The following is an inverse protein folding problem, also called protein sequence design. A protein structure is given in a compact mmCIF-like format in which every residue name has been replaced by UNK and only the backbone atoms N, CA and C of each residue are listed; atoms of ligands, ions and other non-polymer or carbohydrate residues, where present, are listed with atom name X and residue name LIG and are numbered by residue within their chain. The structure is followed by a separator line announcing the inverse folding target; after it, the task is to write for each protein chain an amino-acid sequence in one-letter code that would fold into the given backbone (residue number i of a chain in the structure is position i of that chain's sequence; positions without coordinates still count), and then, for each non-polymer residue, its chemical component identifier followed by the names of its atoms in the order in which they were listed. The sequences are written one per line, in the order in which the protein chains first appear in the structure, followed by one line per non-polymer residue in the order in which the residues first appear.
data_IF_261960474278
#
_entry.id   IF_261960474278
#
_cell.length_a   1.000
_cell.length_b   1.000
_cell.length_c   1.000
_cell.angle_alpha   90.00
_cell.angle_beta   90.00
_cell.angle_gamma   90.00
#
_symmetry.space_group_name_H-M   'P 1'
#
loop_
_entity.id
_entity.type
_entity.pdbx_description
1 polymer ?
#
# COMPACT_ATOMS: atom_id res chain seq x y z
N UNK A 1 -15.44 26.44 -11.18
CA UNK A 1 -15.06 24.44 -11.16
C UNK A 1 -14.25 24.84 -9.68
N UNK A 2 -14.95 24.39 -8.92
CA UNK A 2 -13.92 23.93 -7.53
C UNK A 2 -13.07 22.88 -8.18
N UNK A 3 -11.68 22.85 -7.56
CA UNK A 3 -10.36 21.88 -7.86
C UNK A 3 -10.40 20.88 -7.33
N UNK A 4 -11.22 20.73 -6.16
CA UNK A 4 -11.53 19.02 -5.96
C UNK A 4 -13.23 19.13 -4.87
N UNK A 5 -13.69 18.12 -4.42
CA UNK A 5 -14.79 17.88 -3.76
C UNK A 5 -14.27 17.43 -2.24
N UNK A 6 -14.75 18.16 -1.30
CA UNK A 6 -14.76 17.52 -0.13
C UNK A 6 -15.78 16.45 0.38
N UNK A 7 -15.30 15.42 0.93
CA UNK A 7 -16.59 14.46 1.26
C UNK A 7 -16.29 13.66 2.57
N UNK A 8 -16.89 13.13 3.87
CA UNK A 8 -16.62 12.83 4.87
C UNK A 8 -16.59 10.88 4.43
N UNK A 9 -14.95 10.70 4.95
CA UNK A 9 -15.11 9.24 4.76
C UNK A 9 -15.82 8.73 5.63
N UNK A 10 -16.63 7.07 4.70
CA UNK A 10 -17.75 6.62 5.52
C UNK A 10 -16.69 5.64 7.00
N UNK A 11 -16.95 5.18 7.73
CA UNK A 11 -15.96 4.55 8.50
C UNK A 11 -17.27 3.28 9.17
N UNK A 12 -16.49 2.22 8.79
CA UNK A 12 -17.40 0.90 9.49
C UNK A 12 -17.12 0.32 11.07
N UNK A 13 -17.40 -0.36 11.49
CA UNK A 13 -17.57 -1.36 12.44
C UNK A 13 -16.50 -2.15 12.42
N UNK A 14 -15.15 -2.61 13.14
CA UNK A 14 -14.55 -3.72 12.89
C UNK A 14 -14.94 -4.63 12.68
N UNK A 15 -16.16 -5.49 12.73
CA UNK A 15 -17.24 -6.47 12.63
C UNK A 15 -17.69 -6.23 11.19
N UNK A 16 -17.76 -5.44 10.39
CA UNK A 16 -18.57 -5.17 9.63
C UNK A 16 -17.39 -5.38 7.92
N UNK A 17 -16.50 -5.67 8.44
CA UNK A 17 -14.98 -6.13 7.32
C UNK A 17 -15.31 -6.59 6.62
N UNK A 18 -16.07 -8.28 6.20
CA UNK A 18 -16.51 -8.52 5.16
C UNK A 18 -17.49 -8.10 4.39
N UNK A 19 -18.39 -7.05 4.63
CA UNK A 19 -18.67 -6.27 4.12
C UNK A 19 -17.63 -4.59 2.90
N UNK A 20 -17.26 -4.44 4.10
CA UNK A 20 -15.97 -3.53 3.75
C UNK A 20 -15.37 -4.26 2.43
N UNK A 21 -14.26 -5.12 2.80
CA UNK A 21 -13.92 -5.51 1.80
C UNK A 21 -14.59 -6.26 0.32
N UNK A 22 -15.86 -6.87 0.76
CA UNK A 22 -16.66 -7.31 -0.61
C UNK A 22 -17.00 -6.69 -0.92
N UNK A 23 -18.01 -5.99 -0.82
CA UNK A 23 -18.74 -4.74 -1.26
C UNK A 23 -18.47 -3.42 -1.32
N UNK A 24 -17.55 -2.72 -0.41
CA UNK A 24 -17.63 -1.53 -0.78
C UNK A 24 -16.35 -0.93 -1.32
N UNK A 25 -15.21 -2.00 -0.98
CA UNK A 25 -14.19 -2.38 -1.37
C UNK A 25 -13.97 -2.04 -3.26
N UNK A 26 -14.62 -2.94 -3.92
CA UNK A 26 -14.41 -3.08 -5.44
C UNK A 26 -15.45 -1.77 -6.17
N UNK A 27 -16.37 -0.83 -5.12
CA UNK A 27 -17.08 -0.14 -5.77
C UNK A 27 -16.95 1.52 -5.54
N UNK A 28 -15.27 1.54 -4.79
CA UNK A 28 -14.90 2.69 -4.33
C UNK A 28 -14.32 3.03 -6.27
N UNK A 29 -14.77 4.89 -5.74
CA UNK A 29 -13.89 5.00 -7.03
C UNK A 29 -12.68 6.04 -7.22
N UNK A 30 -12.25 5.50 -6.71
CA UNK A 30 -10.54 5.50 -5.97
C UNK A 30 -9.92 4.33 -5.76
N UNK A 31 -8.58 4.13 -5.43
CA UNK A 31 -7.70 2.92 -5.54
C UNK A 31 -7.70 2.43 -3.98
N UNK A 32 -7.50 1.52 -3.33
CA UNK A 32 -7.70 1.17 -2.24
C UNK A 32 -6.84 -0.03 -2.16
N UNK A 33 -5.82 0.06 -1.33
CA UNK A 33 -4.59 -0.99 -1.29
C UNK A 33 -4.34 -1.81 0.41
N UNK A 34 -5.92 -1.62 1.04
CA UNK A 34 -5.96 -2.38 2.42
C UNK A 34 -7.35 -1.69 2.72
N UNK A 35 -6.75 -1.80 5.01
CA UNK A 35 -7.59 -1.20 5.42
C UNK A 35 -7.32 -0.53 6.32
N UNK A 36 -7.75 0.60 7.39
CA UNK A 36 -7.23 1.33 8.11
C UNK A 36 -8.36 0.99 9.51
N UNK A 37 -7.14 0.39 10.59
CA UNK A 37 -7.97 0.18 12.10
C UNK A 37 -7.43 1.56 13.20
N UNK A 38 -9.01 2.15 13.26
CA UNK A 38 -8.49 3.35 14.17
C UNK A 38 -9.30 3.02 15.30
N UNK A 39 -8.87 3.34 16.60
CA UNK A 39 -9.19 2.82 17.95
C UNK A 39 -10.23 3.84 18.24
N UNK A 40 -11.37 3.95 18.49
CA UNK A 40 -12.38 4.38 18.84
C UNK A 40 -11.90 5.68 20.24
N UNK A 41 -11.40 4.67 21.09
CA UNK A 41 -11.15 5.69 22.59
C UNK A 41 -9.64 6.03 22.83
N UNK A 42 -9.00 5.75 21.42
CA UNK A 42 -7.52 6.73 21.09
C UNK A 42 -7.55 8.33 21.49
N UNK A 43 -6.80 9.09 22.17
CA UNK A 43 -6.90 10.07 21.38
C UNK A 43 -6.00 10.43 19.99
N UNK A 44 -6.35 11.31 19.51
CA UNK A 44 -5.29 11.88 18.42
C UNK A 44 -4.23 12.01 19.09
N UNK A 45 -2.90 11.49 18.22
CA UNK A 45 -1.61 12.03 18.64
C UNK A 45 -0.48 12.42 17.61
N UNK A 46 -0.05 13.35 17.21
CA UNK A 46 0.71 13.84 16.36
C UNK A 46 2.31 12.33 15.90
N UNK A 47 2.28 11.93 15.37
CA UNK A 47 3.32 10.93 14.67
C UNK A 47 2.92 9.49 15.00
N UNK A 48 3.58 8.73 14.55
CA UNK A 48 3.62 7.31 14.56
C UNK A 48 3.02 6.98 16.08
N UNK A 49 1.81 6.22 16.40
CA UNK A 49 0.86 5.70 17.29
C UNK A 49 0.67 4.25 16.62
N UNK A 50 0.54 3.49 18.38
CA UNK A 50 0.14 2.01 17.94
C UNK A 50 -1.20 1.64 18.25
N UNK A 51 -2.40 3.23 17.71
CA UNK A 51 -3.81 2.78 18.49
C UNK A 51 -4.62 3.06 16.85
N UNK A 52 -3.32 2.80 16.05
CA UNK A 52 -3.81 3.23 14.07
C UNK A 52 -3.14 2.01 13.93
N UNK A 53 -4.09 0.89 12.88
CA UNK A 53 -2.97 0.02 12.05
C UNK A 53 -3.70 -0.25 10.73
N UNK A 54 -2.69 -0.50 10.18
CA UNK A 54 -2.55 -0.52 8.60
C UNK A 54 -2.73 -1.86 8.39
N UNK A 55 -3.88 -2.59 7.88
CA UNK A 55 -3.50 -4.13 6.69
C UNK A 55 -3.25 -3.63 5.37
N UNK A 56 -2.62 -4.50 4.90
CA UNK A 56 -2.44 -4.63 3.53
C UNK A 56 -2.54 -6.15 3.02
N UNK A 57 -3.50 -6.45 2.06
CA UNK A 57 -2.82 -8.11 2.05
C UNK A 57 -1.56 -8.51 1.82
N UNK A 58 -1.24 -9.75 2.47
CA UNK A 58 0.15 -9.99 1.89
C UNK A 58 0.96 -10.27 0.28
N UNK A 59 -0.12 -10.39 -0.59
CA UNK A 59 0.40 -10.53 -1.60
C UNK A 59 0.57 -8.82 -2.43
N UNK A 60 -0.10 -7.92 -2.21
CA UNK A 60 0.19 -6.67 -2.51
C UNK A 60 1.13 -6.25 -1.86
N UNK A 61 2.12 -6.16 -1.07
CA UNK A 61 3.63 -6.17 -0.91
C UNK A 61 4.52 -6.29 -2.15
N UNK A 62 4.75 -5.44 -2.46
CA UNK A 62 5.60 -5.17 -3.41
C UNK A 62 7.17 -5.10 -3.04
N UNK A 63 7.96 -5.48 -4.08
CA UNK A 63 9.28 -4.95 -3.68
C UNK A 63 10.44 -4.39 -4.65
N UNK A 64 10.83 -3.56 -4.87
CA UNK A 64 11.35 -3.07 -6.22
C UNK A 64 13.16 -3.75 -5.83
N UNK A 65 12.78 -4.30 -7.50
CA UNK A 65 14.31 -5.54 -7.84
C UNK A 65 15.11 -4.50 -8.76
N UNK A 66 16.84 -4.85 -9.13
CA UNK A 66 17.28 -5.05 -10.42
C UNK A 66 17.33 -6.16 -11.40
N UNK A 67 16.33 -6.13 -12.18
CA UNK A 67 15.77 -7.31 -12.74
C UNK A 67 17.56 -7.53 -13.91
N UNK A 68 18.12 -8.62 -13.96
CA UNK A 68 18.93 -8.55 -14.59
C UNK A 68 18.71 -9.96 -15.87
N UNK A 69 18.89 -9.83 -16.74
CA UNK A 69 18.35 -11.20 -17.88
C UNK A 69 20.04 -11.77 -18.26
N UNK A 70 20.02 -13.24 -17.68
CA UNK A 70 20.70 -14.05 -17.91
C UNK A 70 20.52 -15.38 -19.13
N UNK A 71 20.96 -14.49 -20.67
CA UNK A 71 20.48 -15.95 -21.58
C UNK A 71 21.45 -17.22 -21.49
N UNK A 72 21.39 -18.35 -22.29
CA UNK A 72 21.90 -19.13 -22.25
C UNK A 72 23.16 -19.49 -23.32
N UNK A 73 24.48 -19.90 -23.24
CA UNK A 73 25.22 -19.60 -24.26
C UNK A 73 24.47 -20.19 -25.72
N UNK A 74 25.41 -20.06 -26.61
CA UNK A 74 24.52 -20.89 -28.00
C UNK A 74 25.93 -21.56 -28.50
N UNK A 75 25.98 -22.90 -28.03
CA UNK A 75 26.79 -23.90 -28.43
C UNK A 75 27.01 -24.15 -29.82
N UNK A 76 26.16 -23.90 -30.39
CA UNK A 76 25.75 -24.66 -31.83
C UNK A 76 26.94 -23.27 -32.92
N UNK A 77 26.67 -21.76 -32.92
CA UNK A 77 27.66 -20.82 -33.46
C UNK A 77 28.93 -20.45 -32.53
N UNK A 78 29.25 -21.06 -30.83
CA UNK A 78 30.26 -20.75 -30.43
C UNK A 78 30.63 -22.02 -29.41
N UNK A 79 31.60 -22.83 -29.80
CA UNK A 79 31.66 -24.01 -28.78
C UNK A 79 32.08 -23.89 -27.43
N UNK A 80 32.86 -22.25 -27.13
CA UNK A 80 33.82 -22.01 -25.92
C UNK A 80 32.61 -21.38 -24.82
N UNK A 81 31.11 -20.86 -25.39
CA UNK A 81 29.63 -21.14 -24.38
C UNK A 81 30.54 -19.53 -24.44
N UNK A 82 30.92 -18.40 -24.52
CA UNK A 82 30.98 -17.28 -24.53
C UNK A 82 29.77 -16.19 -24.84
N UNK A 83 29.34 -16.61 -26.11
CA UNK A 83 28.51 -16.03 -27.01
C UNK A 83 27.13 -16.07 -26.15
N UNK A 84 26.29 -15.17 -26.01
CA UNK A 84 24.87 -15.91 -25.59
C UNK A 84 23.96 -15.95 -26.63
N UNK A 85 23.13 -17.26 -26.65
CA UNK A 85 21.65 -17.12 -27.24
C UNK A 85 20.42 -15.96 -27.27
N UNK A 86 20.33 -14.85 -27.44
CA UNK A 86 19.67 -13.68 -27.52
C UNK A 86 18.23 -14.17 -27.97
N UNK A 87 18.43 -15.61 -28.73
CA UNK A 87 16.78 -15.85 -28.69
C UNK A 87 15.97 -16.95 -28.24
N UNK A 88 16.82 -17.28 -27.30
CA UNK A 88 16.40 -18.51 -26.13
C UNK A 88 15.82 -17.72 -25.13
N UNK A 89 14.92 -18.35 -24.27
CA UNK A 89 14.63 -17.53 -22.99
C UNK A 89 15.63 -17.48 -22.08
N UNK A 90 15.62 -16.48 -21.34
CA UNK A 90 17.00 -15.82 -20.52
C UNK A 90 16.33 -16.36 -18.83
N UNK A 91 17.49 -16.68 -17.81
CA UNK A 91 16.68 -16.89 -16.66
C UNK A 91 17.17 -15.15 -15.98
N UNK A 92 15.63 -14.92 -15.37
CA UNK A 92 15.46 -13.93 -14.54
C UNK A 92 15.97 -13.66 -13.35
N UNK A 93 17.02 -12.55 -13.31
CA UNK A 93 17.56 -12.68 -11.90
C UNK A 93 17.56 -11.42 -11.09
N UNK A 94 16.83 -11.18 -9.70
CA UNK A 94 16.50 -10.30 -8.82
C UNK A 94 17.56 -10.35 -8.41
N UNK A 95 18.01 -8.42 -8.31
CA UNK A 95 18.98 -8.27 -7.50
C UNK A 95 18.76 -7.22 -6.16
N UNK A 96 18.79 -7.07 -5.45
CA UNK A 96 18.88 -6.05 -4.18
C UNK A 96 20.01 -5.12 -4.09
N UNK A 97 19.47 -3.94 -3.64
CA UNK A 97 20.37 -3.19 -3.57
C UNK A 97 21.55 -3.13 -1.93
N UNK A 98 22.37 -3.27 -2.09
CA UNK A 98 23.77 -3.33 -0.94
C UNK A 98 23.91 -1.81 -0.46
N UNK A 99 24.78 -1.46 -1.26
CA UNK A 99 25.34 0.31 -0.97
C UNK A 99 26.06 0.61 -2.18
N UNK A 100 26.25 2.05 -2.35
CA UNK A 100 26.17 3.14 -3.61
C UNK A 100 25.04 2.64 -4.19
N UNK A 101 26.20 2.22 -5.70
CA UNK A 101 25.29 1.45 -6.98
C UNK A 101 25.30 0.06 -7.03
N UNK A 102 26.29 -0.54 -5.71
CA UNK A 102 26.04 -2.23 -5.94
C UNK A 102 24.61 -2.33 -5.48
N UNK A 103 24.49 -3.25 -6.40
CA UNK A 103 23.19 -4.86 -6.36
C UNK A 103 24.11 -6.17 -6.38
N UNK A 104 23.50 -7.00 -4.99
CA UNK A 104 23.55 -8.32 -5.15
C UNK A 104 22.21 -9.28 -5.35
N UNK A 105 22.98 -10.14 -5.77
CA UNK A 105 21.71 -11.51 -5.72
C UNK A 105 20.86 -11.44 -5.01
N UNK A 106 19.50 -11.63 -5.15
CA UNK A 106 18.31 -11.83 -4.43
C UNK A 106 18.07 -12.89 -4.67
N UNK A 107 17.49 -13.50 -5.24
CA UNK A 107 16.48 -14.49 -5.50
C UNK A 107 16.55 -14.69 -7.60
N UNK A 108 15.62 -15.59 -7.63
CA UNK A 108 15.11 -15.61 -9.28
C UNK A 108 13.73 -15.76 -9.42
N UNK A 109 13.65 -14.71 -10.71
CA UNK A 109 12.07 -14.51 -10.89
C UNK A 109 11.83 -15.40 -12.09
N UNK A 110 10.63 -16.43 -11.34
CA UNK A 110 9.89 -17.34 -12.62
C UNK A 110 9.22 -16.36 -13.32
N UNK A 111 9.08 -16.71 -14.41
CA UNK A 111 8.02 -16.03 -15.89
C UNK A 111 7.97 -16.99 -16.61
N UNK A 112 6.82 -17.61 -16.62
CA UNK A 112 6.46 -18.57 -17.97
C UNK A 112 6.55 -18.15 -19.33
N UNK A 113 6.63 -19.20 -19.86
CA UNK A 113 6.92 -18.43 -22.13
C UNK A 113 5.86 -17.49 -22.37
N UNK A 114 4.28 -17.63 -21.52
CA UNK A 114 3.32 -16.69 -22.03
C UNK A 114 3.38 -14.95 -21.62
N UNK A 115 3.98 -15.48 -20.30
CA UNK A 115 4.31 -13.72 -19.87
C UNK A 115 5.62 -12.98 -20.98
N UNK A 116 6.68 -13.71 -20.88
CA UNK A 116 7.58 -13.52 -21.28
C UNK A 116 7.38 -13.26 -22.89
N UNK A 117 6.77 -13.82 -23.75
CA UNK A 117 6.43 -13.63 -25.24
C UNK A 117 5.52 -12.38 -25.00
N UNK A 118 4.28 -11.74 -24.07
CA UNK A 118 3.60 -10.74 -24.17
C UNK A 118 4.83 -9.62 -23.63
N UNK A 119 6.14 -9.86 -22.99
CA UNK A 119 7.04 -8.47 -22.76
C UNK A 119 7.51 -8.62 -23.95
N UNK A 120 8.26 -9.82 -24.89
CA UNK A 120 8.82 -9.29 -26.38
C UNK A 120 7.53 -8.50 -27.22
N UNK A 121 6.55 -8.87 -27.55
CA UNK A 121 5.44 -8.02 -27.95
C UNK A 121 5.75 -6.94 -27.67
N UNK A 122 5.78 -6.18 -26.30
CA UNK A 122 5.73 -4.64 -26.01
C UNK A 122 6.95 -3.92 -26.14
N UNK A 123 7.69 -4.70 -26.94
CA UNK A 123 9.15 -5.18 -26.75
C UNK A 123 9.71 -2.75 -26.15
N UNK A 124 9.78 -3.44 -24.83
CA UNK A 124 10.21 -3.28 -23.74
C UNK A 124 11.26 -4.00 -23.38
N UNK A 125 12.47 -2.78 -22.84
CA UNK A 125 13.73 -2.99 -22.25
C UNK A 125 13.66 -3.66 -20.78
N UNK A 126 13.75 -4.92 -20.65
CA UNK A 126 13.58 -5.33 -19.43
C UNK A 126 14.65 -5.29 -18.20
N UNK A 127 16.31 -5.17 -19.59
CA UNK A 127 17.06 -5.37 -18.35
C UNK A 127 18.08 -4.80 -18.14
N UNK A 128 18.73 -5.01 -16.78
CA UNK A 128 18.83 -3.76 -16.12
C UNK A 128 18.28 -2.96 -15.82
N UNK A 129 16.78 -3.06 -15.42
CA UNK A 129 15.92 -2.07 -15.06
C UNK A 129 15.27 -2.08 -13.55
N UNK A 130 15.04 -1.28 -12.94
CA UNK A 130 14.43 -1.56 -11.72
C UNK A 130 12.57 -1.93 -12.00
N UNK A 131 12.55 -3.22 -11.29
CA UNK A 131 10.89 -4.07 -11.98
C UNK A 131 10.06 -3.92 -10.29
N UNK A 132 8.89 -3.53 -10.32
CA UNK A 132 8.34 -3.69 -8.69
C UNK A 132 8.06 -5.48 -8.76
N UNK A 133 7.96 -5.91 -7.94
CA UNK A 133 7.76 -7.72 -8.01
C UNK A 133 6.87 -7.59 -6.54
N UNK A 134 5.72 -8.46 -6.67
CA UNK A 134 4.57 -9.02 -6.13
C UNK A 134 4.99 -10.62 -5.51
N UNK A 135 4.79 -10.83 -4.58
CA UNK A 135 5.46 -12.39 -4.29
C UNK A 135 4.29 -13.17 -3.74
N UNK A 136 3.83 -14.18 -5.16
CA UNK A 136 2.97 -14.81 -5.09
C UNK A 136 3.12 -16.45 -3.51
N UNK A 137 2.31 -16.63 -3.15
CA UNK A 137 2.09 -18.05 -1.99
C UNK A 137 1.72 -19.01 -3.16
N UNK A 138 2.60 -20.31 -2.78
CA UNK A 138 2.55 -21.27 -3.84
C UNK A 138 1.09 -22.28 -3.16
N UNK A 139 0.12 -21.92 -4.61
CA UNK A 139 -1.11 -22.29 -4.66
C UNK A 139 -1.36 -23.74 -3.60
N UNK A 140 -2.70 -23.70 -2.76
CA UNK A 140 -2.73 -25.01 -2.12
C UNK A 140 -3.11 -26.34 -2.72
N UNK A 141 -3.70 -26.03 -4.24
CA UNK A 141 -4.58 -26.79 -4.74
C UNK A 141 -3.47 -27.16 -6.18
N UNK A 142 -2.55 -26.11 -6.51
CA UNK A 142 -1.70 -26.88 -7.88
C UNK A 142 0.09 -26.69 -7.50
N UNK A 143 0.49 -27.39 -8.50
CA UNK A 143 2.25 -27.62 -8.69
C UNK A 143 3.09 -26.45 -9.13
N UNK A 144 2.11 -25.23 -8.27
CA UNK A 144 3.04 -24.03 -8.61
C UNK A 144 4.49 -23.55 -7.81
N UNK A 145 5.10 -23.61 -7.92
CA UNK A 145 6.24 -23.45 -6.81
C UNK A 145 5.51 -21.25 -6.64
N UNK A 146 6.28 -21.03 -5.14
CA UNK A 146 5.99 -19.81 -5.01
C UNK A 146 7.09 -18.88 -5.57
N UNK A 147 6.26 -17.92 -6.61
CA UNK A 147 7.02 -16.93 -7.53
C UNK A 147 6.91 -15.80 -6.94
N UNK A 148 7.93 -14.87 -7.47
CA UNK A 148 8.28 -13.51 -7.64
C UNK A 148 7.29 -13.02 -9.28
N UNK A 149 6.63 -12.28 -9.42
CA UNK A 149 5.70 -11.67 -10.58
C UNK A 149 5.96 -10.11 -10.62
N UNK A 150 6.14 -10.00 -11.84
CA UNK A 150 6.35 -8.35 -11.99
C UNK A 150 5.12 -7.99 -12.39
N UNK A 151 5.10 -6.58 -11.21
CA UNK A 151 3.54 -5.72 -11.19
C UNK A 151 3.81 -4.47 -12.50
N UNK A 152 5.05 -4.22 -12.28
CA UNK A 152 5.51 -3.38 -13.41
C UNK A 152 6.91 -2.69 -13.29
N UNK A 153 7.48 -1.80 -13.82
CA UNK A 153 8.26 -1.25 -14.64
C UNK A 153 8.57 0.05 -13.73
N UNK A 154 9.85 0.43 -13.17
CA UNK A 154 10.06 1.89 -12.04
C UNK A 154 11.13 2.33 -13.10
N UNK A 155 10.36 3.54 -13.93
CA UNK A 155 11.72 3.87 -14.21
C UNK A 155 11.86 5.54 -13.50
N UNK A 156 11.31 5.48 -12.46
CA UNK A 156 11.23 6.44 -11.48
C UNK A 156 11.92 6.42 -10.56
N UNK A 157 12.95 5.19 -11.19
CA UNK A 157 14.38 4.64 -9.60
C UNK A 157 15.07 3.97 -10.29
N UNK A 158 16.40 4.80 -9.89
CA UNK A 158 17.79 4.24 -10.37
C UNK A 158 18.37 2.82 -9.90
N UNK A 159 18.28 2.80 -8.29
CA UNK A 159 18.44 1.59 -7.61
C UNK A 159 17.21 0.93 -7.15
N UNK A 160 17.20 -0.78 -6.77
CA UNK A 160 16.56 -1.57 -5.42
C UNK A 160 16.21 -0.88 -4.61
N UNK A 161 15.47 -1.79 -3.91
CA UNK A 161 15.11 -1.29 -2.47
C UNK A 161 16.26 -2.25 -1.60
N UNK A 162 16.82 -1.37 -1.00
CA UNK A 162 18.04 -1.75 0.29
C UNK A 162 17.63 -2.33 0.79
N UNK A 163 18.58 -3.66 0.68
CA UNK A 163 18.75 -5.48 1.69
C UNK A 163 17.83 -4.90 2.93
N UNK A 164 17.86 -3.92 3.87
CA UNK A 164 17.27 -3.96 5.22
C UNK A 164 15.71 -3.53 4.47
N UNK A 165 15.48 -2.65 3.26
CA UNK A 165 14.06 -2.77 3.01
C UNK A 165 13.17 -3.86 3.08
N UNK A 166 14.19 -4.73 1.84
CA UNK A 166 13.71 -6.13 1.40
C UNK A 166 13.66 -7.11 2.84
N UNK A 167 14.41 -7.10 3.46
CA UNK A 167 14.01 -7.69 4.99
C UNK A 167 13.05 -7.47 5.63
N UNK A 168 12.54 -6.39 5.51
CA UNK A 168 11.10 -5.82 6.61
C UNK A 168 9.84 -6.24 5.74
N UNK A 169 10.12 -6.41 4.40
CA UNK A 169 8.68 -6.25 3.55
C UNK A 169 8.49 -7.41 3.76
N UNK A 170 9.74 -8.54 3.05
CA UNK A 170 9.86 -10.06 3.47
C UNK A 170 9.09 -10.56 4.85
N UNK A 171 9.50 -10.45 6.08
CA UNK A 171 9.09 -10.39 7.88
C UNK A 171 7.60 -10.07 7.12
N UNK A 172 7.20 -8.34 6.45
CA UNK A 172 5.86 -8.45 7.24
C UNK A 172 5.01 -9.30 5.71
N UNK A 173 5.55 -10.38 5.33
CA UNK A 173 4.58 -11.00 3.95
C UNK A 173 4.53 -12.64 4.40
N UNK A 174 5.69 -12.45 5.54
CA UNK A 174 5.96 -14.24 6.39
C UNK A 174 4.74 -13.92 7.44
N UNK A 175 4.59 -13.15 8.20
CA UNK A 175 3.98 -12.57 9.53
C UNK A 175 2.63 -11.95 8.91
N UNK A 176 2.29 -11.75 7.45
CA UNK A 176 1.42 -11.24 7.01
C UNK A 176 -0.20 -12.02 7.23
N UNK A 177 -1.11 -11.31 7.77
CA UNK A 177 -2.47 -11.80 7.69
C UNK A 177 -3.60 -11.56 6.45
N UNK A 178 -4.10 -13.02 5.76
CA UNK A 178 -4.48 -13.21 5.12
C UNK A 178 -6.48 -12.45 5.21
N UNK A 179 -6.56 -12.27 4.32
CA UNK A 179 -7.68 -11.29 3.74
C UNK A 179 -9.21 -12.61 4.45
N UNK A 180 -8.81 -13.61 4.12
CA UNK A 180 -9.94 -14.99 4.86
C UNK A 180 -9.44 -15.28 6.03
N UNK A 181 -8.34 -14.90 6.88
CA UNK A 181 -8.01 -14.89 8.26
C UNK A 181 -8.78 -13.86 9.02
N UNK A 182 -8.56 -12.58 8.68
CA UNK A 182 -9.27 -11.68 8.96
C UNK A 182 -10.79 -11.76 8.82
N UNK A 183 -11.45 -12.31 7.76
CA UNK A 183 -12.70 -12.58 8.58
C UNK A 183 -13.23 -13.36 9.02
N UNK A 184 -12.47 -14.73 9.06
CA UNK A 184 -12.44 -15.29 10.28
C UNK A 184 -12.88 -15.14 11.76
N UNK A 185 -11.98 -13.70 12.09
CA UNK A 185 -12.13 -12.98 13.37
C UNK A 185 -13.18 -12.33 13.45
N UNK A 186 -13.67 -12.07 12.27
CA UNK A 186 -15.15 -10.96 12.33
C UNK A 186 -16.27 -11.51 13.93
N UNK A 187 -16.75 -13.22 14.03
CA UNK A 187 -17.63 -13.38 14.91
C UNK A 187 -16.72 -13.19 16.37
N UNK A 188 -15.81 -13.47 16.31
CA UNK A 188 -15.01 -13.17 17.87
C UNK A 188 -14.98 -11.50 18.39
N UNK A 189 -14.48 -11.21 16.84
CA UNK A 189 -14.84 -9.45 17.35
C UNK A 189 -15.62 -8.83 18.09
N UNK A 190 -17.28 -9.24 16.80
CA UNK A 190 -18.30 -8.75 17.35
C UNK A 190 -18.81 -9.52 18.57
N UNK A 191 -18.59 -10.40 18.60
CA UNK A 191 -18.93 -10.87 20.47
C UNK A 191 -18.03 -10.31 21.09
N UNK A 192 -17.02 -10.33 21.28
CA UNK A 192 -16.19 -9.29 22.62
C UNK A 192 -16.71 -7.65 22.38
N UNK A 193 -16.86 -7.16 21.21
CA UNK A 193 -17.98 -6.34 21.15
C UNK A 193 -19.08 -5.49 21.51
N UNK A 194 -19.92 -7.09 22.19
CA UNK A 194 -21.22 -7.00 22.27
C UNK A 194 -21.05 -6.87 23.45
N UNK A 195 -19.81 -7.86 24.44
CA UNK A 195 -19.80 -8.64 25.81
C UNK A 195 -20.70 -7.43 26.71
N UNK A 196 -20.97 -7.83 27.93
CA UNK A 196 -21.65 -6.94 28.94
C UNK A 196 -20.31 -6.27 29.34
N UNK A 197 -18.90 -6.91 29.28
CA UNK A 197 -17.64 -6.14 29.71
C UNK A 197 -17.94 -4.69 28.62
N UNK A 198 -17.80 -4.90 27.85
CA UNK A 198 -17.27 -3.80 27.04
C UNK A 198 -18.50 -2.83 26.67
N UNK A 199 -19.62 -3.30 26.85
CA UNK A 199 -21.29 -2.41 26.81
C UNK A 199 -21.05 -1.43 27.88
N UNK A 200 -20.87 -1.83 29.53
CA UNK A 200 -20.73 -1.80 30.37
C UNK A 200 -19.08 -0.20 30.46
N UNK A 201 -18.07 -0.59 29.84
CA UNK A 201 -17.00 0.33 29.41
C UNK A 201 -17.69 1.55 28.50
N UNK A 202 -18.19 1.25 27.51
CA UNK A 202 -18.75 1.96 26.53
C UNK A 202 -19.63 3.07 27.26
N UNK A 203 -20.20 2.22 28.56
CA UNK A 203 -21.40 3.27 29.17
C UNK A 203 -20.80 4.29 30.33
N UNK A 204 -19.52 3.86 30.54
CA UNK A 204 -18.62 4.56 31.75
C UNK A 204 -18.11 5.60 31.05
N UNK A 205 -17.65 5.77 29.78
CA UNK A 205 -16.69 6.62 28.68
C UNK A 205 -17.87 7.28 28.14
N UNK A 206 -19.46 6.68 27.77
CA UNK A 206 -20.11 8.03 27.54
C UNK A 206 -20.76 9.50 28.73
N UNK A 207 -20.43 8.68 30.06
CA UNK A 207 -20.76 9.40 31.36
C UNK A 207 -19.73 10.15 31.63
N UNK A 208 -18.53 9.67 31.10
CA UNK A 208 -17.17 10.63 31.72
C UNK A 208 -16.94 11.57 30.34
N UNK A 209 -17.22 11.41 29.19
CA UNK A 209 -17.35 12.62 28.60
C UNK A 209 -18.10 13.54 28.68
N UNK A 210 -17.89 14.58 29.50
CA UNK A 210 -18.79 15.59 29.60
C UNK A 210 -18.64 16.25 27.99
N UNK A 211 -19.99 16.84 27.94
CA UNK A 211 -20.03 17.49 26.19
C UNK A 211 -18.95 18.46 26.24
N UNK A 212 -17.35 18.62 25.35
CA UNK A 212 -16.87 19.47 25.01
C UNK A 212 -17.88 20.96 24.87
N UNK A 213 -17.45 21.61 25.98
CA UNK A 213 -18.53 22.82 25.97
C UNK A 213 -17.54 23.62 24.87
N UNK A 214 -17.47 23.62 23.39
CA UNK A 214 -17.23 24.56 22.41
C UNK A 214 -17.73 25.65 22.63
N UNK A 215 -16.86 26.65 22.76
CA UNK A 215 -17.78 27.89 22.94
C UNK A 215 -18.88 28.27 21.52
N UNK A 216 -20.06 28.48 21.85
CA UNK A 216 -20.83 28.85 20.64
C UNK A 216 -20.34 29.52 19.63
N UNK A 217 -20.15 29.71 18.66
CA UNK A 217 -19.42 30.25 17.72
C UNK A 217 -17.78 30.03 18.02
N UNK A 218 -16.84 29.18 17.64
CA UNK A 218 -15.39 29.67 16.75
C UNK A 218 -16.17 29.87 15.32
N UNK A 219 -16.75 30.88 14.52
CA UNK A 219 -16.63 31.81 13.24
C UNK A 219 -15.32 31.21 12.98
N UNK A 220 -14.41 30.91 12.30
CA UNK A 220 -13.69 30.45 11.54
C UNK A 220 -13.52 32.03 11.10
N UNK A 221 -12.51 32.60 11.20
CA UNK A 221 -11.58 33.92 10.83
C UNK A 221 -12.05 33.99 9.66
N UNK A 222 -12.99 34.12 9.07
CA UNK A 222 -13.62 34.53 7.70
C UNK A 222 -12.55 34.58 6.56
N UNK A 223 -11.86 34.49 5.45
CA UNK A 223 -11.12 35.61 4.91
C UNK A 223 -11.19 36.59 4.70
N UNK A 224 -10.52 37.65 4.49
CA UNK A 224 -10.15 39.04 3.92
C UNK A 224 -11.59 39.46 3.67
N UNK A 225 -12.64 39.97 4.41
CA UNK A 225 -14.15 40.29 3.37
C UNK A 225 -13.20 41.58 2.04
N UNK A 226 -14.35 41.35 0.95
CA UNK A 226 -13.81 41.77 -0.61
C UNK A 226 -13.42 43.11 -0.22
N UNK A 227 -13.31 44.36 -1.12
CA UNK A 227 -12.73 45.47 -0.46
C UNK A 227 -14.04 46.54 -0.68
N UNK A 228 -13.92 47.41 0.09
CA UNK A 228 -15.30 47.94 0.22
C UNK A 228 -14.14 49.26 -0.51
N UNK A 229 -15.58 48.59 -1.57
CA UNK A 229 -15.28 50.37 -2.33
C UNK A 229 -16.58 51.32 -1.94
N UNK A 230 -16.24 52.23 -0.88
CA UNK A 230 -16.44 53.13 -0.43
C UNK A 230 -15.55 54.16 0.59
N UNK A 231 -14.24 54.91 -0.38
CA UNK A 231 -13.86 55.95 0.45
C UNK A 231 -14.65 56.83 1.83
N UNK A 232 -14.23 56.82 2.95
CA UNK A 232 -14.40 58.30 3.50
C UNK A 232 -13.05 58.59 4.09
N UNK A 233 -13.14 59.79 4.32
CA UNK A 233 -11.63 60.17 4.69
C UNK A 233 -11.42 59.96 6.53
N UNK A 234 -10.37 59.63 7.13
CA UNK A 234 -10.19 59.29 8.79
C UNK A 234 -10.22 60.79 9.21
N UNK A 235 -10.81 60.59 10.26
CA UNK A 235 -11.04 61.57 11.32
C UNK A 235 -11.92 62.81 11.85
N UNK A 236 -13.24 61.94 11.51
CA UNK A 236 -14.37 62.46 12.43
C UNK A 236 -14.96 61.88 13.14
N UNK A 237 -14.71 62.13 14.62
CA UNK A 237 -15.42 61.51 15.83
C UNK A 237 -16.79 62.58 15.78
N UNK A 238 -17.94 61.47 15.23
CA UNK A 238 -19.56 61.52 15.82
C UNK A 238 -19.80 61.45 17.06
N UNK A 239 -20.32 61.98 17.80
CA UNK A 239 -21.04 62.09 18.85
C UNK A 239 -22.54 61.19 18.99
#
# INVERSE_FOLDING_TARGET
MAPFEVLVKPMDLAYGLAEVLKVKMPKLCHGCDGLIFTSLHAPYEPGTTMDILKWKPPQENTIDFKLHLNFPPDLEADPSGETPDWKSKPRFQLLQHVSGDEHEFYDWLDMDDEEWNEWKIKSEQLDDRIVECSWHPPSPEGENVSTWHITRVRDDKTTANHKTTVSKIMESIRNGVMEEELIALVPEIRAAWKSEKRESYRGRIHKNQQPRRYPPNVKGLGGPGPPMRKGGMPNLKRR
#
